data_IF_542462705328
#
_entry.id   IF_542462705328
#
_cell.length_a   1.000
_cell.length_b   1.000
_cell.length_c   1.000
_cell.angle_alpha   90.00
_cell.angle_beta   90.00
_cell.angle_gamma   90.00
#
_symmetry.space_group_name_H-M   'P 1'
#
loop_
_entity.id
_entity.type
_entity.pdbx_description
1 polymer ?
#
# COMPACT_ATOMS: atom_id res chain seq x y z
N UNK A 1 -3.87 -2.05 -20.87
CA UNK A 1 -4.08 -2.28 -19.34
C UNK A 1 -3.81 -1.18 -18.50
N UNK A 2 -4.62 -0.22 -18.17
CA UNK A 2 -4.37 0.77 -17.17
C UNK A 2 -4.06 0.85 -15.56
N UNK A 3 -2.97 1.08 -15.18
CA UNK A 3 -2.54 0.65 -13.59
C UNK A 3 -2.01 2.31 -12.92
N UNK A 4 -3.01 2.39 -11.95
CA UNK A 4 -2.45 3.35 -11.40
C UNK A 4 -1.70 3.32 -10.31
N UNK A 5 -0.62 3.89 -9.75
CA UNK A 5 0.32 3.45 -8.87
C UNK A 5 0.64 5.10 -7.84
N UNK A 6 0.93 4.73 -7.05
CA UNK A 6 1.05 6.00 -5.85
C UNK A 6 2.99 5.02 -5.57
N UNK A 7 3.61 6.44 -5.25
CA UNK A 7 5.32 5.81 -5.17
C UNK A 7 6.16 5.46 -5.65
N UNK A 8 5.65 5.91 -7.03
CA UNK A 8 6.42 5.83 -8.31
C UNK A 8 7.82 6.10 -8.47
N UNK A 9 8.35 6.74 -7.41
CA UNK A 9 9.58 7.29 -7.47
C UNK A 9 10.33 7.08 -6.07
N UNK A 10 9.74 5.99 -5.67
CA UNK A 10 10.21 5.04 -4.64
C UNK A 10 10.98 4.04 -5.47
N UNK A 11 11.89 3.03 -4.61
CA UNK A 11 12.92 2.54 -5.03
C UNK A 11 11.81 0.70 -5.83
N UNK A 12 10.59 0.86 -5.57
CA UNK A 12 9.78 -0.68 -5.44
C UNK A 12 9.11 -0.21 -7.06
N UNK A 13 7.89 1.16 -6.85
CA UNK A 13 8.08 1.99 -7.89
C UNK A 13 8.26 2.13 -9.38
N UNK A 14 9.54 2.54 -9.04
CA UNK A 14 10.76 2.88 -10.56
C UNK A 14 11.18 1.87 -10.99
N UNK A 15 11.32 0.90 -10.44
CA UNK A 15 11.70 -0.23 -11.09
C UNK A 15 11.18 -1.33 -11.61
N UNK A 16 9.68 -1.01 -11.13
CA UNK A 16 8.44 -1.71 -11.37
C UNK A 16 8.26 -1.36 -13.12
N UNK A 17 7.87 -0.08 -12.48
CA UNK A 17 7.80 0.99 -14.12
C UNK A 17 8.84 0.42 -15.49
N UNK A 18 9.79 0.69 -14.90
CA UNK A 18 11.00 0.40 -15.79
C UNK A 18 11.14 -1.10 -16.25
N UNK A 19 10.49 -1.93 -15.49
CA UNK A 19 10.68 -3.36 -16.03
C UNK A 19 9.34 -3.33 -16.84
N UNK A 20 8.35 -3.22 -17.31
CA UNK A 20 6.87 -3.13 -17.41
C UNK A 20 6.68 -1.62 -18.09
N UNK A 21 7.48 -1.55 -19.06
CA UNK A 21 7.32 -0.86 -20.41
C UNK A 21 5.86 -0.74 -20.87
N UNK A 22 5.21 -1.78 -21.46
CA UNK A 22 4.14 -1.96 -21.89
C UNK A 22 2.94 -1.77 -21.28
N UNK A 23 2.69 -1.29 -19.87
CA UNK A 23 1.83 -1.08 -19.24
C UNK A 23 1.82 0.24 -19.56
N UNK A 24 0.09 1.21 -18.83
CA UNK A 24 0.25 2.48 -19.01
C UNK A 24 0.23 2.62 -17.64
N UNK A 25 0.88 3.19 -17.29
CA UNK A 25 1.23 3.94 -15.57
C UNK A 25 0.88 5.31 -15.24
N UNK A 26 -0.77 5.45 -14.79
CA UNK A 26 -0.79 6.42 -14.18
C UNK A 26 -0.57 7.07 -12.65
N UNK A 27 0.37 7.95 -13.00
CA UNK A 27 1.03 8.02 -11.43
C UNK A 27 0.57 9.10 -10.50
N UNK A 28 0.52 8.73 -9.02
CA UNK A 28 0.29 9.78 -8.18
C UNK A 28 0.98 10.21 -8.01
N UNK A 29 1.13 11.95 -8.51
CA UNK A 29 2.46 12.80 -8.33
C UNK A 29 2.56 13.90 -6.81
N UNK A 30 1.20 13.52 -5.96
CA UNK A 30 0.53 14.36 -4.67
C UNK A 30 0.92 13.79 -3.84
N UNK A 31 0.80 14.35 -2.75
CA UNK A 31 1.15 13.81 -1.07
C UNK A 31 -0.02 13.47 -0.55
N UNK A 32 0.64 11.96 -0.43
CA UNK A 32 -0.79 10.75 0.29
C UNK A 32 -0.90 11.38 2.18
N UNK A 33 -0.20 12.31 2.64
CA UNK A 33 -0.75 13.09 3.77
C UNK A 33 -2.33 13.67 3.45
N UNK A 34 -2.93 14.45 2.02
CA UNK A 34 -3.50 15.14 2.12
C UNK A 34 -5.01 14.14 1.05
N UNK A 35 -5.87 13.76 1.94
CA UNK A 35 -6.93 13.44 1.27
C UNK A 35 -7.16 13.59 0.06
N UNK A 36 -7.73 15.06 -0.06
CA UNK A 36 -8.39 15.41 -1.16
C UNK A 36 -7.53 15.56 -2.64
N UNK A 37 -6.40 15.70 -2.42
CA UNK A 37 -5.29 15.24 -3.68
C UNK A 37 -5.50 13.51 -3.91
N UNK A 38 -5.67 12.47 -3.09
CA UNK A 38 -5.59 11.10 -2.95
C UNK A 38 -7.18 11.34 -4.10
N UNK A 39 -8.55 11.64 -3.39
CA UNK A 39 -9.51 11.21 -3.83
C UNK A 39 -9.84 11.88 -5.66
N UNK A 40 -9.07 13.58 -5.66
CA UNK A 40 -9.50 14.05 -6.94
C UNK A 40 -8.73 13.19 -7.84
N UNK A 41 -7.55 12.53 -7.55
CA UNK A 41 -6.85 11.94 -8.49
C UNK A 41 -7.52 10.59 -9.12
N UNK A 42 -8.20 9.71 -7.91
CA UNK A 42 -8.76 8.72 -8.22
C UNK A 42 -9.62 8.98 -8.95
N UNK A 43 -10.40 9.91 -8.72
CA UNK A 43 -11.84 9.95 -9.54
C UNK A 43 -11.71 10.45 -10.76
N UNK A 44 -10.22 11.21 -11.11
CA UNK A 44 -10.26 11.49 -12.50
C UNK A 44 -10.03 10.51 -13.25
N UNK A 45 -9.42 9.38 -13.03
CA UNK A 45 -8.53 8.62 -13.78
C UNK A 45 -9.63 7.43 -13.54
N UNK A 46 -9.35 6.95 -14.99
CA UNK A 46 -9.90 4.93 -14.98
C UNK A 46 -9.12 4.07 -15.25
N UNK A 47 -8.93 3.29 -14.30
CA UNK A 47 -7.98 1.56 -14.30
C UNK A 47 -7.94 0.65 -13.85
N UNK A 48 -7.70 -0.68 -14.22
CA UNK A 48 -7.77 -1.67 -13.68
C UNK A 48 -7.19 -2.64 -12.56
N UNK A 49 -6.21 -1.56 -12.43
CA UNK A 49 -4.77 -2.09 -11.62
C UNK A 49 -4.30 -0.85 -10.03
N UNK A 50 -4.93 -1.33 -9.35
CA UNK A 50 -3.62 -0.17 -8.65
C UNK A 50 -3.00 -0.79 -7.53
N UNK A 51 -1.73 0.03 -7.74
CA UNK A 51 -0.66 -0.50 -6.90
C UNK A 51 -0.04 0.46 -6.16
N UNK A 52 -0.47 0.40 -4.84
CA UNK A 52 -0.02 1.26 -3.59
C UNK A 52 1.57 1.22 -3.05
N UNK A 53 2.60 1.62 -4.04
CA UNK A 53 4.07 1.38 -3.23
C UNK A 53 4.52 2.70 -2.29
N UNK A 54 3.49 3.73 -2.26
CA UNK A 54 3.80 4.77 -1.66
C UNK A 54 3.72 4.55 -0.27
N UNK A 55 5.37 4.87 0.35
CA UNK A 55 5.24 4.55 1.94
C UNK A 55 6.52 5.80 2.50
N UNK A 56 5.96 5.56 3.70
CA UNK A 56 7.38 6.43 4.79
C UNK A 56 7.71 4.66 5.02
N UNK A 57 9.36 4.44 4.39
CA UNK A 57 10.08 2.86 4.35
C UNK A 57 10.88 2.83 5.84
N UNK A 58 11.49 3.84 6.29
CA UNK A 58 12.95 4.20 7.02
C UNK A 58 12.39 4.09 8.52
N UNK A 59 12.58 2.67 9.10
CA UNK A 59 11.75 2.31 10.72
C UNK A 59 11.95 3.65 11.63
N UNK A 60 13.38 4.49 11.26
CA UNK A 60 13.93 5.49 12.06
C UNK A 60 13.29 7.01 11.77
N UNK A 61 12.62 6.90 10.45
CA UNK A 61 11.62 8.09 10.19
C UNK A 61 10.36 7.50 10.51
N UNK A 62 10.61 6.48 10.60
CA UNK A 62 8.37 6.15 11.17
C UNK A 62 8.18 6.77 12.76
N UNK A 63 9.83 6.42 13.72
CA UNK A 63 9.87 6.64 14.78
C UNK A 63 9.92 7.98 15.25
N UNK A 64 10.47 8.62 14.60
CA UNK A 64 11.26 10.02 14.88
C UNK A 64 9.33 11.20 14.57
N UNK A 65 8.71 10.50 13.35
CA UNK A 65 7.46 11.35 12.65
C UNK A 65 6.32 10.67 12.45
N UNK A 66 6.10 9.66 14.06
CA UNK A 66 4.70 8.59 14.06
C UNK A 66 3.65 9.22 13.49
N UNK A 67 3.31 10.79 13.36
CA UNK A 67 1.84 10.85 13.09
C UNK A 67 1.56 11.13 11.55
N UNK A 68 2.78 11.83 10.82
CA UNK A 68 2.96 11.89 9.72
C UNK A 68 3.08 10.52 8.80
N UNK A 69 3.83 9.62 9.50
CA UNK A 69 4.04 8.30 8.79
C UNK A 69 2.29 7.56 9.30
N UNK A 70 1.58 7.72 9.65
CA UNK A 70 0.43 7.27 10.01
C UNK A 70 -0.49 7.55 9.33
N UNK A 71 -0.35 8.49 8.97
CA UNK A 71 -1.10 9.40 7.82
C UNK A 71 -0.77 9.08 6.25
N UNK A 72 0.43 8.87 6.04
CA UNK A 72 0.48 8.32 4.63
C UNK A 72 0.51 6.86 5.14
N UNK A 73 0.66 6.23 5.74
CA UNK A 73 1.00 4.70 6.06
C UNK A 73 -0.34 4.30 5.70
N UNK A 74 -1.22 4.52 6.31
CA UNK A 74 -2.17 3.56 7.18
C UNK A 74 -3.87 4.36 6.55
N UNK A 75 -3.47 6.39 7.39
CA UNK A 75 -4.62 6.93 6.54
C UNK A 75 -4.94 7.47 4.84
N UNK A 76 -3.98 7.34 4.46
CA UNK A 76 -4.17 7.08 2.60
C UNK A 76 -4.44 6.05 2.23
N UNK A 77 -4.72 4.70 2.99
CA UNK A 77 -4.93 3.28 2.56
C UNK A 77 -6.56 3.44 2.67
N UNK A 78 -7.01 3.98 3.82
CA UNK A 78 -8.42 4.25 4.26
C UNK A 78 -9.47 4.90 3.36
N UNK A 79 -8.31 5.97 3.04
CA UNK A 79 -9.39 7.10 1.82
C UNK A 79 -9.20 6.36 0.32
N UNK A 80 -8.02 5.76 -0.32
CA UNK A 80 -7.81 5.28 -1.12
C UNK A 80 -8.77 3.92 -1.48
N UNK A 81 -8.73 3.13 -0.62
CA UNK A 81 -9.80 1.51 -0.50
C UNK A 81 -11.34 2.47 -0.27
N UNK A 82 -11.84 3.39 0.05
CA UNK A 82 -13.01 4.06 -0.05
C UNK A 82 -13.44 4.87 -1.22
N UNK A 83 -12.46 5.19 -1.74
CA UNK A 83 -13.05 5.94 -3.62
C UNK A 83 -12.70 4.50 -4.68
N UNK A 84 -11.61 3.80 -4.28
CA UNK A 84 -11.75 2.47 -4.94
C UNK A 84 -13.52 1.72 -4.91
N UNK A 85 -13.87 1.69 -3.84
CA UNK A 85 -14.90 1.11 -3.84
C UNK A 85 -16.69 1.65 -4.08
N UNK A 86 -16.08 2.92 -4.31
CA UNK A 86 -16.95 4.41 -5.18
C UNK A 86 -16.85 3.42 -6.22
N UNK A 87 -16.12 2.75 -7.01
CA UNK A 87 -16.33 3.05 -8.85
C UNK A 87 -16.43 1.82 -8.85
N UNK A 88 -17.22 1.16 -8.25
CA UNK A 88 -18.63 -0.38 -8.61
C UNK A 88 -17.79 -0.69 -9.51
N UNK A 89 -16.56 -1.22 -9.81
CA UNK A 89 -16.10 -1.87 -11.23
C UNK A 89 -14.84 -2.65 -10.66
N UNK A 90 -14.40 -4.52 -11.14
CA UNK A 90 -13.39 -5.22 -10.66
C UNK A 90 -12.30 -4.06 -10.84
N UNK A 91 -11.66 -4.27 -9.63
CA UNK A 91 -10.33 -3.42 -9.54
C UNK A 91 -9.48 -4.74 -9.02
N UNK A 92 -7.82 -4.63 -9.24
CA UNK A 92 -6.97 -5.69 -8.58
C UNK A 92 -5.96 -4.60 -7.74
N UNK A 93 -5.98 -4.65 -6.85
CA UNK A 93 -4.86 -4.32 -5.39
C UNK A 93 -4.29 -4.69 -5.11
N UNK A 94 -2.61 -3.95 -5.28
CA UNK A 94 -1.73 -4.68 -4.92
C UNK A 94 -1.17 -3.47 -3.52
N UNK A 95 -0.66 -4.16 -2.33
CA UNK A 95 -0.44 -3.66 -1.16
C UNK A 95 0.93 -4.44 -1.00
N UNK A 96 2.39 -3.91 -0.79
CA UNK A 96 3.68 -4.59 -0.20
C UNK A 96 3.62 -3.79 1.34
N UNK A 97 2.95 -5.24 2.15
CA UNK A 97 3.45 -5.26 3.38
C UNK A 97 4.90 -5.11 4.10
N UNK A 98 5.34 -5.96 5.14
CA UNK A 98 6.70 -5.95 5.11
C UNK A 98 6.36 -7.22 6.38
N UNK A 99 8.03 -7.73 6.02
CA UNK A 99 8.85 -8.38 7.29
C UNK A 99 8.60 -8.14 8.69
N UNK A 100 8.17 -7.01 8.99
CA UNK A 100 8.52 -6.22 9.87
C UNK A 100 6.98 -6.51 10.72
N UNK A 101 5.94 -7.07 10.27
CA UNK A 101 5.06 -7.45 10.81
C UNK A 101 4.86 -8.90 11.83
N UNK A 102 5.83 -9.52 11.44
CA UNK A 102 6.41 -10.33 12.55
C UNK A 102 7.82 -9.64 13.47
N UNK A 103 7.75 -10.68 14.73
CA UNK A 103 9.10 -10.96 15.51
C UNK A 103 10.22 -11.23 14.77
N UNK A 104 11.40 -11.37 15.10
CA UNK A 104 12.52 -11.98 15.44
C UNK A 104 12.32 -13.63 15.71
N UNK A 105 13.07 -14.44 14.73
CA UNK A 105 12.68 -15.45 14.71
C UNK A 105 13.54 -16.43 13.83
N UNK A 106 14.31 -17.69 14.85
CA UNK A 106 15.22 -18.45 14.55
C UNK A 106 14.01 -19.54 13.51
N UNK A 107 13.40 -19.22 13.37
CA UNK A 107 12.85 -20.06 12.12
C UNK A 107 12.03 -19.90 11.43
N UNK A 108 12.25 -20.72 10.40
CA UNK A 108 11.28 -19.94 8.69
C UNK A 108 9.44 -19.49 8.79
N UNK A 109 10.02 -18.42 8.43
CA UNK A 109 8.46 -17.59 9.16
C UNK A 109 7.74 -17.89 7.15
N UNK A 110 6.05 -17.88 7.77
CA UNK A 110 5.52 -18.41 6.35
C UNK A 110 3.96 -16.97 6.73
N UNK A 111 3.24 -17.37 5.96
CA UNK A 111 1.79 -16.21 6.30
C UNK A 111 0.80 -16.43 7.59
N UNK A 112 1.39 -18.16 8.01
CA UNK A 112 0.37 -18.18 8.78
C UNK A 112 0.64 -18.01 10.47
N UNK A 113 2.61 -17.52 9.94
CA UNK A 113 3.17 -17.26 10.89
C UNK A 113 2.85 -16.26 12.18
N UNK A 114 2.84 -16.29 13.61
CA UNK A 114 2.27 -15.57 14.71
C UNK A 114 2.67 -13.62 13.95
N UNK A 115 1.67 -12.80 13.91
CA UNK A 115 2.53 -11.48 13.11
C UNK A 115 2.35 -10.97 14.93
N UNK A 116 3.43 -10.35 14.86
CA UNK A 116 3.52 -9.28 16.37
C UNK A 116 4.75 -8.20 16.41
N UNK A 117 4.58 -7.27 15.50
CA UNK A 117 5.06 -6.38 15.04
C UNK A 117 5.91 -5.50 16.44
N UNK A 118 7.12 -5.40 16.39
CA UNK A 118 7.75 -4.91 17.65
C UNK A 118 8.09 -2.94 17.00
N UNK A 119 8.27 -2.82 15.92
CA UNK A 119 8.51 -1.63 15.25
C UNK A 119 7.04 -1.00 14.95
N UNK A 120 7.02 0.60 15.34
CA UNK A 120 5.72 1.53 14.54
C UNK A 120 5.68 1.26 13.22
N UNK A 121 6.83 1.24 12.85
CA UNK A 121 6.15 0.58 10.89
C UNK A 121 5.68 -0.53 11.13
N UNK A 122 6.45 -1.85 11.32
CA UNK A 122 5.71 -3.01 11.20
C UNK A 122 4.23 -2.77 12.04
N UNK A 123 3.87 -2.17 13.01
CA UNK A 123 2.70 -2.20 13.43
C UNK A 123 1.33 -1.30 12.24
N UNK A 124 2.24 0.16 11.70
CA UNK A 124 1.36 0.69 10.62
C UNK A 124 1.20 -0.63 9.56
N UNK A 125 1.93 -1.13 8.90
CA UNK A 125 1.52 -2.22 8.11
C UNK A 125 1.19 -3.29 8.71
N UNK A 126 0.96 -3.70 9.68
CA UNK A 126 -0.13 -5.03 10.19
C UNK A 126 -1.26 -4.12 10.29
N UNK A 127 -1.74 -3.13 10.63
CA UNK A 127 -3.09 -2.44 10.71
C UNK A 127 -3.40 -2.13 9.43
N UNK A 128 -2.94 -1.81 8.38
CA UNK A 128 -3.03 -1.46 7.00
C UNK A 128 -3.59 -2.85 6.81
N UNK A 129 -2.56 -4.21 6.66
CA UNK A 129 -3.11 -5.36 6.02
C UNK A 129 -4.67 -5.79 6.73
N UNK A 130 -5.08 -5.74 7.84
CA UNK A 130 -6.43 -5.88 8.49
C UNK A 130 -7.37 -4.70 7.68
N UNK A 131 -7.08 -3.80 8.10
CA UNK A 131 -7.84 -2.46 7.03
C UNK A 131 -8.36 -2.99 5.53
N UNK A 132 -7.40 -3.38 5.01
CA UNK A 132 -7.50 -3.92 3.67
C UNK A 132 -8.46 -5.39 3.61
N UNK A 133 -8.10 -6.25 4.14
CA UNK A 133 -9.03 -7.31 4.16
C UNK A 133 -10.07 -7.34 5.10
N UNK A 134 -10.64 -6.32 5.89
CA UNK A 134 -11.83 -6.30 6.55
C UNK A 134 -12.38 -5.24 5.72
N UNK A 135 -12.38 -4.31 4.60
CA UNK A 135 -12.75 -3.34 3.98
C UNK A 135 -13.06 -3.65 2.51
N UNK A 136 -12.20 -4.88 1.97
CA UNK A 136 -12.48 -5.27 0.68
C UNK A 136 -13.14 -6.95 0.48
N UNK A 137 -13.56 -7.67 1.78
CA UNK A 137 -14.14 -8.93 1.82
C UNK A 137 -15.13 -8.86 1.23
N UNK A 138 -15.77 -8.00 1.02
CA UNK A 138 -17.20 -8.25 0.40
C UNK A 138 -17.94 -7.44 -1.01
N UNK A 139 -16.38 -7.27 -1.57
CA UNK A 139 -16.28 -6.15 -2.63
C UNK A 139 -15.77 -6.94 -4.04
N UNK A 140 -16.39 -6.29 -4.99
CA UNK A 140 -15.71 -6.53 -6.63
C UNK A 140 -14.23 -6.23 -6.89
N UNK A 141 -13.24 -5.34 -5.49
CA UNK A 141 -11.90 -5.46 -5.64
C UNK A 141 -10.96 -6.69 -5.25
N UNK A 142 -10.60 -7.43 -6.28
CA UNK A 142 -9.42 -8.45 -6.11
C UNK A 142 -8.32 -7.84 -5.54
N UNK A 143 -7.59 -8.48 -4.20
CA UNK A 143 -6.10 -7.55 -3.62
C UNK A 143 -5.42 -8.64 -3.39
N UNK A 144 -4.14 -8.10 -3.21
CA UNK A 144 -3.11 -9.13 -2.81
C UNK A 144 -2.53 -8.37 -1.87
N UNK A 145 -2.01 -8.78 -1.10
CA UNK A 145 -0.66 -8.56 0.45
C UNK A 145 0.60 -8.51 0.34
N UNK A 146 1.55 -8.56 -0.84
CA UNK A 146 2.74 -8.91 -0.77
C UNK A 146 3.33 -8.38 0.80
N UNK A 147 4.22 -9.50 1.78
CA UNK A 147 4.63 -9.51 2.54
C UNK A 147 6.73 -9.24 2.10
N UNK A 148 7.41 -8.22 1.96
CA UNK A 148 8.38 -8.33 1.34
C UNK A 148 9.19 -8.16 2.71
N UNK A 149 10.26 -9.59 2.48
CA UNK A 149 11.41 -9.36 3.32
C UNK A 149 12.80 -8.63 2.39
N UNK A 150 13.97 -8.38 3.42
CA UNK A 150 14.52 -7.36 2.71
C UNK A 150 15.53 -8.04 1.56
N UNK A 151 16.02 -7.31 0.45
CA UNK A 151 16.50 -7.90 -0.84
C UNK A 151 17.33 -6.67 -1.36
#
# INVERSE_FOLDING_TARGET
>A
MKCAITGSSGVLGSNFIKKNNNIDFIKFEGDLSKKNQIIKWINKNEFDFFLHFGAIVPTAKVEKNYKTAKSINLDSIKVIINELKKKKKKIWFFFPSSSHIYSFSNKKLNEKSKKIPISKYGKLKLLAERLIKKSLRKTQINYCIGRIFSF
#
